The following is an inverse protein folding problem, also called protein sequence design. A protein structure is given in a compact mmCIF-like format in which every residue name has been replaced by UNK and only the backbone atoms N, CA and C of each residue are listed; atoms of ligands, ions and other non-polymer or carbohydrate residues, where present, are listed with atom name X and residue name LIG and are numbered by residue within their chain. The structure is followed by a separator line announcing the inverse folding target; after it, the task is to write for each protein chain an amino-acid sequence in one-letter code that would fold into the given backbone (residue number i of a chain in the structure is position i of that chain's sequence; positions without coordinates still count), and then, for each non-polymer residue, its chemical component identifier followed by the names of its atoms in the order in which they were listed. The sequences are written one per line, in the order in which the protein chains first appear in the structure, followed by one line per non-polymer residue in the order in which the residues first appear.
data_IF_460396511942
#
_entry.id   IF_460396511942
#
_cell.length_a   1.000
_cell.length_b   1.000
_cell.length_c   1.000
_cell.angle_alpha   90.00
_cell.angle_beta   90.00
_cell.angle_gamma   90.00
#
_symmetry.space_group_name_H-M   'P 1'
#
loop_
_entity.id
_entity.type
_entity.pdbx_description
1 polymer ?
#
# COMPACT_ATOMS: atom_id res chain seq x y z
N UNK A 1 -27.39 13.59 -29.89
CA UNK A 1 -25.89 12.71 -30.28
C UNK A 1 -25.40 14.06 -29.18
N UNK A 2 -25.40 14.92 -28.66
CA UNK A 2 -24.45 15.28 -28.12
C UNK A 2 -24.22 15.01 -26.56
N UNK A 3 -25.23 14.71 -26.16
CA UNK A 3 -24.93 14.05 -24.89
C UNK A 3 -24.21 12.34 -24.66
N UNK A 4 -24.39 11.66 -25.85
CA UNK A 4 -23.80 10.67 -25.78
C UNK A 4 -22.04 10.82 -26.20
N UNK A 5 -21.86 11.35 -26.91
CA UNK A 5 -20.60 11.85 -26.89
C UNK A 5 -19.64 12.97 -25.54
N UNK A 6 -20.86 13.43 -24.76
CA UNK A 6 -20.24 14.03 -23.57
C UNK A 6 -20.10 12.82 -22.13
N UNK A 7 -20.94 11.78 -22.73
CA UNK A 7 -20.53 10.66 -21.71
C UNK A 7 -19.58 9.69 -22.11
N UNK A 8 -19.26 9.64 -23.19
CA UNK A 8 -17.98 9.23 -23.97
C UNK A 8 -16.58 9.79 -23.30
N UNK A 9 -16.57 10.88 -23.04
CA UNK A 9 -15.66 11.73 -23.30
C UNK A 9 -15.06 12.27 -21.67
N UNK A 10 -16.13 11.79 -21.08
CA UNK A 10 -15.94 12.24 -19.19
C UNK A 10 -15.06 11.58 -18.53
N UNK A 11 -14.48 12.30 -17.65
CA UNK A 11 -13.18 11.55 -16.44
C UNK A 11 -13.21 12.34 -15.42
N UNK A 12 -13.23 11.61 -14.75
CA UNK A 12 -12.96 11.73 -13.08
C UNK A 12 -11.85 13.50 -12.46
N UNK A 13 -10.71 13.08 -13.53
CA UNK A 13 -9.81 14.15 -13.68
C UNK A 13 -9.63 14.42 -12.16
N UNK A 14 -9.34 15.84 -11.72
CA UNK A 14 -9.54 15.97 -10.11
C UNK A 14 -10.57 16.10 -9.40
N UNK A 15 -11.55 15.48 -9.69
CA UNK A 15 -12.79 15.19 -8.80
C UNK A 15 -12.60 14.22 -8.07
N UNK A 16 -13.63 14.28 -7.13
CA UNK A 16 -13.91 12.75 -6.23
C UNK A 16 -14.63 11.83 -7.29
N UNK A 17 -14.71 10.57 -6.92
CA UNK A 17 -15.06 9.44 -7.51
C UNK A 17 -16.53 9.75 -7.46
N UNK A 18 -17.19 10.22 -6.11
CA UNK A 18 -18.84 10.55 -5.96
C UNK A 18 -18.95 11.45 -6.98
N UNK A 19 -18.37 12.56 -7.14
CA UNK A 19 -18.68 14.05 -7.75
C UNK A 19 -18.77 13.55 -9.79
N UNK A 20 -17.95 12.05 -9.96
CA UNK A 20 -17.39 12.01 -11.19
C UNK A 20 -19.12 10.76 -11.73
N UNK A 21 -19.19 9.85 -10.48
CA UNK A 21 -20.10 9.20 -10.76
C UNK A 21 -21.56 9.53 -10.69
N UNK A 22 -21.54 11.16 -10.21
CA UNK A 22 -22.83 12.11 -9.86
C UNK A 22 -23.36 12.22 -11.63
N UNK A 23 -21.76 13.00 -11.92
CA UNK A 23 -22.16 13.59 -13.13
C UNK A 23 -22.60 12.72 -14.45
N UNK A 24 -22.07 11.19 -14.41
CA UNK A 24 -22.31 10.27 -15.05
C UNK A 24 -23.77 10.04 -15.18
N UNK A 25 -24.25 9.63 -14.25
CA UNK A 25 -25.91 9.19 -13.75
C UNK A 25 -26.33 10.52 -14.56
N UNK A 26 -26.56 11.90 -13.87
CA UNK A 26 -26.72 13.06 -14.56
C UNK A 26 -27.15 12.76 -16.08
N UNK A 27 -25.76 12.44 -16.73
CA UNK A 27 -26.18 12.25 -18.34
C UNK A 27 -26.65 10.76 -18.45
N UNK A 28 -26.88 10.13 -17.66
CA UNK A 28 -27.92 9.14 -18.43
C UNK A 28 -29.26 9.29 -17.99
N UNK A 29 -29.20 9.42 -17.10
CA UNK A 29 -30.56 10.18 -17.13
C UNK A 29 -31.43 11.08 -17.68
N UNK A 30 -30.20 12.07 -18.44
CA UNK A 30 -31.04 12.99 -19.38
C UNK A 30 -31.16 12.59 -20.68
N UNK A 31 -30.23 11.41 -20.96
CA UNK A 31 -30.24 10.32 -22.26
C UNK A 31 -31.40 9.15 -22.04
N UNK A 32 -31.61 8.83 -21.20
CA UNK A 32 -32.88 7.99 -20.92
C UNK A 32 -34.49 8.92 -21.09
N UNK A 33 -34.18 10.10 -20.36
CA UNK A 33 -35.47 11.42 -20.94
C UNK A 33 -35.22 11.77 -22.30
N UNK A 34 -34.61 11.50 -22.99
CA UNK A 34 -34.70 11.67 -24.47
C UNK A 34 -34.83 10.20 -25.45
N UNK A 35 -35.34 9.62 -24.57
CA UNK A 35 -35.41 7.65 -25.06
C UNK A 35 -34.61 6.99 -25.84
N UNK A 36 -33.33 7.47 -25.20
CA UNK A 36 -31.61 7.41 -25.66
C UNK A 36 -31.26 6.53 -24.53
N UNK A 37 -31.71 5.29 -23.93
CA UNK A 37 -30.95 4.37 -23.20
C UNK A 37 -29.98 3.96 -23.40
N UNK A 38 -29.08 3.68 -22.51
CA UNK A 38 -27.53 3.52 -22.02
C UNK A 38 -27.72 2.06 -21.56
N UNK A 39 -26.86 0.96 -21.41
CA UNK A 39 -26.69 0.14 -21.27
C UNK A 39 -25.72 -0.10 -19.73
N UNK A 40 -26.48 -0.73 -18.68
CA UNK A 40 -25.31 -1.16 -17.66
C UNK A 40 -24.17 -1.26 -17.92
N UNK A 41 -23.97 -2.12 -18.58
CA UNK A 41 -22.10 -2.42 -19.60
C UNK A 41 -21.71 -1.16 -19.75
N UNK A 42 -22.42 -0.78 -20.69
CA UNK A 42 -22.06 0.68 -20.97
C UNK A 42 -21.42 1.70 -20.14
N UNK A 43 -22.53 1.43 -19.03
CA UNK A 43 -22.01 2.83 -17.97
C UNK A 43 -20.65 2.30 -17.12
N UNK A 44 -20.98 0.90 -16.84
CA UNK A 44 -19.65 0.61 -16.27
C UNK A 44 -18.47 0.77 -16.89
N UNK A 45 -18.32 0.59 -18.82
CA UNK A 45 -16.78 0.51 -19.24
C UNK A 45 -16.66 2.02 -19.11
N UNK A 46 -18.04 2.82 -19.34
CA UNK A 46 -17.86 4.71 -19.50
C UNK A 46 -16.82 4.89 -17.88
N UNK A 47 -17.43 4.19 -16.76
CA UNK A 47 -16.59 4.48 -14.91
C UNK A 47 -15.88 4.24 -15.30
N UNK A 48 -15.39 2.76 -15.91
CA UNK A 48 -13.76 2.12 -15.64
C UNK A 48 -13.03 3.35 -16.74
N UNK A 49 -13.27 3.50 -17.90
CA UNK A 49 -12.56 4.46 -18.67
C UNK A 49 -12.17 5.77 -17.99
N UNK A 50 -12.67 6.61 -17.91
CA UNK A 50 -12.81 7.84 -17.20
C UNK A 50 -12.23 8.00 -15.99
N UNK A 51 -11.67 6.72 -14.74
CA UNK A 51 -11.22 6.99 -13.62
C UNK A 51 -9.96 7.29 -13.51
N UNK A 52 -9.31 6.96 -14.80
CA UNK A 52 -7.56 7.06 -14.45
C UNK A 52 -6.86 5.91 -14.24
N UNK A 53 -5.65 5.94 -14.51
CA UNK A 53 -4.63 5.13 -14.30
C UNK A 53 -4.42 4.83 -12.87
N UNK A 54 -4.63 5.46 -11.79
CA UNK A 54 -4.74 5.32 -10.44
C UNK A 54 -5.50 3.81 -10.15
N UNK A 55 -6.30 3.67 -11.02
CA UNK A 55 -7.95 2.47 -10.84
C UNK A 55 -7.61 1.53 -11.25
N UNK A 56 -6.10 1.38 -12.21
CA UNK A 56 -6.54 0.51 -12.70
C UNK A 56 -6.55 -1.35 -12.44
N UNK A 57 -6.16 -1.52 -10.97
CA UNK A 57 -6.55 -2.15 -10.02
C UNK A 57 -7.85 -2.84 -10.27
N UNK A 58 -8.75 -1.88 -10.12
CA UNK A 58 -10.05 -2.28 -10.08
C UNK A 58 -10.55 -2.54 -11.41
N UNK A 59 -10.32 -1.58 -12.37
CA UNK A 59 -10.54 -1.73 -13.90
C UNK A 59 -10.24 -3.12 -14.46
N UNK A 60 -9.19 -3.94 -13.71
CA UNK A 60 -8.66 -5.04 -14.24
C UNK A 60 -9.65 -6.11 -13.35
N UNK A 61 -10.12 -6.00 -12.43
CA UNK A 61 -10.89 -6.57 -11.88
C UNK A 61 -12.15 -6.66 -11.55
N UNK A 62 -12.83 -5.80 -12.09
CA UNK A 62 -14.36 -5.25 -12.73
C UNK A 62 -14.28 -5.89 -14.42
N UNK A 63 -13.27 -6.20 -15.01
CA UNK A 63 -13.19 -6.20 -16.40
C UNK A 63 -13.18 -8.08 -16.60
N UNK A 64 -12.57 -8.64 -15.26
CA UNK A 64 -11.82 -9.34 -15.44
C UNK A 64 -13.01 -10.68 -15.26
N UNK A 65 -13.58 -10.01 -14.41
CA UNK A 65 -15.22 -10.98 -13.73
C UNK A 65 -16.00 -11.47 -15.26
N UNK A 66 -16.34 -12.69 -15.63
CA UNK A 66 -17.26 -13.19 -15.92
C UNK A 66 -18.24 -13.20 -15.99
N UNK A 67 -19.10 -12.93 -14.66
CA UNK A 67 -20.08 -11.96 -14.23
C UNK A 67 -20.50 -10.97 -14.34
N UNK A 68 -21.83 -10.77 -14.36
CA UNK A 68 -22.05 -9.42 -15.00
C UNK A 68 -21.91 -8.78 -13.46
N UNK A 69 -21.21 -7.65 -13.37
CA UNK A 69 -20.82 -6.65 -12.30
C UNK A 69 -22.51 -5.88 -12.22
N UNK A 70 -23.09 -5.98 -11.04
CA UNK A 70 -24.26 -4.90 -10.90
C UNK A 70 -23.06 -3.03 -10.72
N UNK A 71 -24.42 -2.46 -11.33
CA UNK A 71 -23.30 -0.75 -11.38
C UNK A 71 -23.25 -0.28 -10.21
N UNK A 72 -23.91 -0.71 -9.52
CA UNK A 72 -23.80 -0.42 -7.70
C UNK A 72 -22.29 -0.68 -7.28
N UNK A 73 -22.30 -2.00 -7.42
CA UNK A 73 -21.22 -2.59 -6.62
C UNK A 73 -19.16 -2.01 -7.54
N UNK A 74 -19.58 -1.58 -8.93
CA UNK A 74 -18.53 -0.85 -9.65
C UNK A 74 -18.12 0.70 -9.13
N UNK A 75 -19.50 1.04 -8.61
CA UNK A 75 -19.26 2.53 -7.83
C UNK A 75 -18.82 2.25 -6.75
N UNK A 76 -19.02 0.89 -5.48
CA UNK A 76 -18.38 1.28 -4.91
C UNK A 76 -16.86 0.72 -4.60
N UNK A 77 -16.82 0.04 -5.56
CA UNK A 77 -15.04 -0.74 -5.90
C UNK A 77 -14.33 0.31 -6.30
N UNK A 78 -14.40 1.77 -6.63
CA UNK A 78 -14.24 3.15 -6.74
C UNK A 78 -14.16 3.31 -5.87
N UNK A 79 -15.13 3.55 -4.80
CA UNK A 79 -15.12 4.45 -3.73
C UNK A 79 -14.24 4.00 -2.72
N UNK A 80 -14.30 2.95 -2.19
CA UNK A 80 -13.39 2.10 -1.46
C UNK A 80 -12.37 2.04 -1.99
N UNK A 81 -11.68 2.11 -3.46
CA UNK A 81 -10.74 2.25 -3.55
C UNK A 81 -9.97 3.72 -3.85
N UNK A 82 -10.52 4.76 -3.72
CA UNK A 82 -10.63 6.51 -3.45
C UNK A 82 -9.77 6.12 -2.44
N UNK A 83 -10.88 5.80 -1.18
CA UNK A 83 -10.29 6.04 0.05
C UNK A 83 -9.30 5.40 0.43
N UNK A 84 -8.76 3.84 -0.31
CA UNK A 84 -7.34 3.31 -0.15
C UNK A 84 -6.55 4.32 -0.30
N UNK A 85 -6.73 4.79 -1.76
CA UNK A 85 -5.20 5.89 -2.18
C UNK A 85 -5.12 6.94 -1.27
N UNK A 86 -6.02 7.55 -0.57
CA UNK A 86 -6.25 8.94 0.16
C UNK A 86 -5.19 8.01 1.49
N UNK A 87 -5.40 6.88 2.30
CA UNK A 87 -5.05 6.63 3.12
C UNK A 87 -3.44 6.14 2.76
N UNK A 88 -2.77 5.94 1.37
CA UNK A 88 -1.71 5.18 0.98
C UNK A 88 -0.90 7.05 0.94
N UNK A 89 -1.58 7.84 0.46
CA UNK A 89 -1.11 8.88 0.42
C UNK A 89 -0.58 9.66 1.66
N UNK A 90 -1.56 9.53 2.34
CA UNK A 90 -1.69 9.99 3.77
C UNK A 90 -0.46 9.58 4.75
N UNK A 91 0.12 8.28 4.55
CA UNK A 91 1.22 7.27 5.42
C UNK A 91 2.19 7.98 4.70
N UNK A 92 2.57 7.75 2.94
CA UNK A 92 3.60 8.57 2.70
C UNK A 92 3.80 9.52 2.72
N UNK A 93 3.05 11.03 3.14
CA UNK A 93 3.28 12.14 3.55
C UNK A 93 4.18 12.04 5.08
N UNK A 94 3.30 10.78 5.76
CA UNK A 94 4.31 11.11 6.82
C UNK A 94 5.87 10.14 6.99
N UNK A 95 6.14 9.51 6.26
CA UNK A 95 7.15 8.35 5.84
C UNK A 95 8.64 9.97 5.30
N UNK A 96 8.18 10.51 4.13
CA UNK A 96 8.96 11.81 3.29
C UNK A 96 8.97 12.90 4.31
N UNK A 97 8.29 13.61 5.51
CA UNK A 97 8.25 13.94 6.59
C UNK A 97 8.86 14.33 7.74
N UNK A 98 9.62 13.12 7.51
CA UNK A 98 10.65 12.68 8.76
C UNK A 98 10.26 11.68 9.34
N UNK A 99 10.41 10.57 9.01
CA UNK A 99 10.04 9.01 9.86
C UNK A 99 11.71 8.83 10.72
N UNK A 100 11.77 9.31 11.45
CA UNK A 100 12.87 9.15 12.18
C UNK A 100 12.98 8.23 13.20
N UNK A 101 13.89 7.02 12.12
CA UNK A 101 13.61 5.68 13.01
C UNK A 101 15.14 5.66 14.46
N UNK A 102 14.34 5.32 15.16
CA UNK A 102 14.98 5.09 16.71
C UNK A 102 15.94 3.89 16.11
N UNK A 103 17.20 3.97 15.36
CA UNK A 103 17.84 3.26 15.11
C UNK A 103 18.72 2.71 16.46
N UNK A 104 18.35 1.65 17.14
CA UNK A 104 19.51 0.88 18.61
C UNK A 104 20.37 0.36 17.97
N UNK A 105 21.70 0.93 17.49
CA UNK A 105 22.60 0.52 17.18
C UNK A 105 23.34 -0.27 18.52
N UNK A 106 23.23 -1.51 18.77
CA UNK A 106 24.27 -2.26 19.84
C UNK A 106 25.47 -2.44 19.41
N UNK A 107 26.14 -1.65 19.56
CA UNK A 107 27.74 -1.32 18.92
C UNK A 107 28.18 -2.15 20.19
N UNK A 108 28.03 -3.64 20.60
CA UNK A 108 28.90 -4.58 21.12
C UNK A 108 30.38 -4.43 20.42
N UNK A 109 31.30 -3.64 20.59
CA UNK A 109 32.52 -3.62 19.57
C UNK A 109 33.36 -5.06 19.97
N UNK A 110 32.97 -6.04 19.52
CA UNK A 110 34.00 -6.98 19.51
C UNK A 110 34.96 -6.89 18.02
N UNK A 111 36.13 -6.36 18.00
CA UNK A 111 36.77 -7.00 17.30
C UNK A 111 38.66 -6.04 17.67
N UNK A 112 39.25 -6.35 18.54
CA UNK A 112 40.94 -7.13 18.27
C UNK A 112 41.78 -5.76 17.02
N UNK A 113 43.18 -6.00 17.85
CA UNK A 113 43.89 -4.93 17.22
C UNK A 113 44.42 -3.74 17.01
N UNK A 114 45.08 -3.63 18.36
CA UNK A 114 46.23 -2.51 17.87
C UNK A 114 47.16 -2.40 19.49
N UNK A 115 48.22 -3.56 19.10
CA UNK A 115 49.76 -3.61 19.77
C UNK A 115 50.01 -2.04 20.39
N UNK A 116 50.93 -2.23 21.08
CA UNK A 116 51.27 -1.08 22.73
C UNK A 116 51.55 -1.29 23.45
N UNK A 117 53.28 -1.89 23.35
CA UNK A 117 54.16 -1.32 24.35
C UNK A 117 53.77 -1.46 26.05
N UNK A 118 54.17 -2.57 27.20
CA UNK A 118 54.07 -2.32 28.17
C UNK A 118 55.72 -3.29 28.78
N UNK A 119 56.99 -2.76 28.99
CA UNK A 119 57.77 -3.10 29.85
C UNK A 119 57.57 -2.63 30.87
N UNK A 120 57.16 -4.08 32.06
CA UNK A 120 58.12 -3.68 33.22
C UNK A 120 58.01 -5.22 34.18
N UNK A 121 58.88 -5.53 34.42
CA UNK A 121 59.20 -6.46 34.68
C UNK A 121 58.58 -6.22 36.50
N UNK A 122 58.28 -8.01 36.84
CA UNK A 122 58.10 -8.03 38.53
C UNK A 122 56.81 -9.28 38.46
N UNK A 123 57.03 -10.40 39.23
CA UNK A 123 56.09 -10.60 40.47
C UNK A 123 55.77 -12.25 39.88
N UNK A 124 55.91 -13.23 40.41
CA UNK A 124 55.90 -14.51 41.34
C UNK A 124 54.18 -15.01 40.91
N UNK A 125 54.65 -16.25 39.90
CA UNK A 125 53.83 -17.36 41.25
C UNK A 125 52.87 -17.79 41.64
N UNK A 126 52.25 -18.50 41.16
CA UNK A 126 51.15 -19.34 41.59
C UNK A 126 50.15 -20.61 40.66
N UNK A 127 50.46 -21.21 39.86
CA UNK A 127 49.93 -22.52 40.20
C UNK A 127 48.57 -22.95 40.87
N UNK A 128 48.16 -23.50 40.26
CA UNK A 128 46.47 -23.53 40.00
C UNK A 128 45.81 -24.75 39.21
N UNK A 129 46.79 -25.95 39.25
CA UNK A 129 46.22 -26.80 37.81
C UNK A 129 45.68 -27.98 38.79
N UNK A 130 44.20 -28.60 38.87
CA UNK A 130 44.04 -29.59 39.08
C UNK A 130 42.02 -29.45 39.08
N UNK A 131 41.66 -30.54 37.58
CA UNK A 131 41.59 -31.91 37.99
C UNK A 131 40.33 -32.53 38.96
N UNK A 132 39.62 -32.73 38.86
CA UNK A 132 38.60 -33.80 37.95
C UNK A 132 37.18 -34.10 38.36
N UNK A 133 36.51 -34.25 37.19
CA UNK A 133 35.62 -35.60 37.34
C UNK A 133 34.66 -36.03 38.76
N UNK A 134 33.41 -36.47 38.74
CA UNK A 134 32.86 -37.67 38.92
C UNK A 134 31.78 -37.57 39.78
N UNK A 135 30.41 -37.90 39.03
CA UNK A 135 29.23 -37.53 39.73
C UNK A 135 28.69 -38.26 40.87
N UNK A 136 27.32 -38.34 41.19
CA UNK A 136 26.15 -39.30 41.72
C UNK A 136 24.89 -38.74 41.87
N UNK A 137 24.26 -38.58 40.76
CA UNK A 137 22.67 -40.20 41.05
C UNK A 137 21.73 -39.09 41.95
N UNK A 138 20.24 -39.31 41.87
CA UNK A 138 19.25 -39.47 42.32
C UNK A 138 18.71 -40.23 43.60
N UNK A 139 18.92 -39.86 44.65
CA UNK A 139 16.84 -40.12 45.07
C UNK A 139 16.71 -39.06 46.09
#
# INVERSE_FOLDING_TARGET
MQLRQQLQSIKKGSSSVGDFVLEIKNLADALEAASDTISNRDLILTMMNGVGHEYDSVVTLVTSQQKTVPVKDAQFLLLMHEQRIEQLNSVSNLIVGGASANLATNTSSDKRDQKGNFNNRGGQRGRGKGNRFGGRRLL
#
